data_IF_401016907336
#
_entry.id   IF_401016907336
#
_cell.length_a   1.000
_cell.length_b   1.000
_cell.length_c   1.000
_cell.angle_alpha   90.00
_cell.angle_beta   90.00
_cell.angle_gamma   90.00
#
_symmetry.space_group_name_H-M   'P 1'
#
loop_
_entity.id
_entity.type
_entity.pdbx_description
1 polymer ?
#
# COMPACT_ATOMS: atom_id res chain seq x y z
N UNK A 1 -30.70 46.85 -21.17
CA UNK A 1 -29.13 47.39 -20.63
C UNK A 1 -28.84 46.06 -19.49
N UNK A 2 -27.56 45.11 -19.58
CA UNK A 2 -27.88 44.95 -18.46
C UNK A 2 -26.77 45.08 -17.94
N UNK A 3 -26.43 45.22 -16.61
CA UNK A 3 -25.44 45.84 -15.35
C UNK A 3 -24.56 44.70 -15.10
N UNK A 4 -23.42 44.56 -15.72
CA UNK A 4 -22.54 43.59 -15.41
C UNK A 4 -22.06 43.69 -13.68
N UNK A 5 -22.53 42.22 -12.97
CA UNK A 5 -21.70 41.70 -11.46
C UNK A 5 -20.35 42.03 -12.22
N UNK A 6 -19.37 42.31 -11.26
CA UNK A 6 -18.13 41.96 -11.29
C UNK A 6 -17.68 41.12 -10.01
N UNK A 7 -17.49 39.68 -9.86
CA UNK A 7 -16.92 39.25 -9.04
C UNK A 7 -16.21 39.77 -8.18
N UNK A 8 -16.76 39.41 -6.64
CA UNK A 8 -15.39 39.53 -5.41
C UNK A 8 -14.17 39.12 -5.74
N UNK A 9 -13.41 40.21 -5.06
CA UNK A 9 -11.74 39.60 -5.03
C UNK A 9 -11.48 38.42 -4.16
N UNK A 10 -10.58 38.04 -4.12
CA UNK A 10 -9.98 36.87 -3.06
C UNK A 10 -9.55 37.23 -1.77
N UNK A 11 -10.26 36.64 -0.83
CA UNK A 11 -9.85 37.08 0.62
C UNK A 11 -8.55 36.31 0.68
N UNK A 12 -7.42 37.16 0.78
CA UNK A 12 -6.05 37.05 1.10
C UNK A 12 -6.09 37.33 2.97
N UNK A 13 -5.83 36.08 3.73
CA UNK A 13 -5.55 36.03 5.18
C UNK A 13 -6.03 35.48 6.06
N UNK A 14 -6.07 34.04 5.64
CA UNK A 14 -5.23 33.41 7.24
C UNK A 14 -4.27 32.27 6.66
N UNK A 15 -3.15 32.85 7.11
CA UNK A 15 -1.71 31.83 7.13
C UNK A 15 -1.69 30.49 8.05
N UNK A 16 -2.26 29.71 7.36
CA UNK A 16 -2.87 28.43 8.51
C UNK A 16 -1.27 27.97 8.80
N UNK A 17 -0.34 28.66 9.49
CA UNK A 17 0.90 28.06 9.99
C UNK A 17 0.20 26.77 10.82
N UNK A 18 0.06 25.52 9.97
CA UNK A 18 0.09 24.45 10.40
C UNK A 18 1.40 23.81 11.30
N UNK A 19 1.12 24.22 12.46
CA UNK A 19 1.81 23.25 13.50
C UNK A 19 0.84 22.03 13.43
N UNK A 20 0.51 21.37 12.52
CA UNK A 20 -0.69 20.27 12.14
C UNK A 20 0.46 19.11 12.86
N UNK A 21 0.53 18.57 14.17
CA UNK A 21 0.49 17.43 14.71
C UNK A 21 -0.69 16.65 14.34
N UNK A 22 -0.40 15.66 13.58
CA UNK A 22 -1.56 14.56 12.57
C UNK A 22 -2.46 14.20 13.94
N UNK A 23 -3.98 14.53 13.42
CA UNK A 23 -5.35 14.05 14.45
C UNK A 23 -5.25 13.07 14.77
N UNK A 24 -5.91 13.18 16.63
CA UNK A 24 -5.82 11.65 17.27
C UNK A 24 -7.01 11.09 17.32
N UNK A 25 -7.34 9.70 16.71
CA UNK A 25 -8.36 8.73 16.52
C UNK A 25 -8.07 7.77 17.97
N UNK A 26 -9.19 7.70 18.47
CA UNK A 26 -9.41 6.60 19.44
C UNK A 26 -10.29 5.66 18.85
N UNK A 27 -9.90 4.30 19.06
CA UNK A 27 -10.70 3.17 18.80
C UNK A 27 -10.37 2.20 20.00
N UNK A 28 -11.79 1.35 20.01
CA UNK A 28 -11.88 0.37 20.69
C UNK A 28 -11.78 -1.06 19.82
N UNK A 29 -10.58 -1.76 20.37
CA UNK A 29 -10.63 -2.75 19.59
C UNK A 29 -10.77 -4.45 20.91
N UNK A 30 -11.11 -4.95 20.01
CA UNK A 30 -11.27 -6.66 20.77
C UNK A 30 -9.57 -6.88 21.33
N UNK A 31 -9.64 -7.43 22.40
CA UNK A 31 -8.06 -7.88 23.19
C UNK A 31 -7.38 -8.27 22.57
N UNK A 32 -7.73 -9.42 21.60
CA UNK A 32 -7.18 -10.41 20.77
C UNK A 32 -6.30 -9.68 19.65
N UNK A 33 -7.65 -8.50 18.98
CA UNK A 33 -6.79 -7.93 18.00
C UNK A 33 -5.64 -6.91 18.69
N UNK A 34 -5.82 -6.47 19.96
CA UNK A 34 -5.18 -5.18 20.14
C UNK A 34 -3.37 -6.18 20.61
N UNK A 35 -3.73 -7.14 20.92
CA UNK A 35 -2.44 -8.24 21.32
C UNK A 35 -1.50 -8.65 19.93
N UNK A 36 -2.21 -8.54 18.82
CA UNK A 36 -1.61 -9.05 17.59
C UNK A 36 -0.96 -7.59 17.05
N UNK A 37 -1.47 -6.51 17.14
CA UNK A 37 -0.90 -4.92 17.28
C UNK A 37 0.09 -4.97 17.93
N UNK A 38 0.52 -5.19 19.25
CA UNK A 38 1.60 -5.53 20.06
C UNK A 38 2.79 -6.60 19.61
N UNK A 39 2.24 -7.37 19.58
CA UNK A 39 3.18 -8.43 18.57
C UNK A 39 3.71 -7.86 17.68
N UNK A 40 2.95 -7.02 16.20
CA UNK A 40 3.88 -6.63 15.17
C UNK A 40 4.60 -5.13 15.71
N UNK A 41 4.52 -4.70 16.69
CA UNK A 41 5.26 -3.35 16.87
C UNK A 41 6.51 -4.04 17.33
N UNK A 42 6.21 -5.27 18.32
CA UNK A 42 7.80 -5.63 18.89
C UNK A 42 8.63 -6.38 17.94
N UNK A 43 7.69 -6.95 16.72
CA UNK A 43 8.38 -7.71 15.99
C UNK A 43 9.26 -6.81 14.97
N UNK A 44 8.76 -5.42 14.37
CA UNK A 44 9.20 -4.42 14.05
C UNK A 44 9.63 -3.33 15.02
N UNK A 45 9.95 -3.76 16.05
CA UNK A 45 10.97 -2.42 17.08
C UNK A 45 9.83 -1.62 17.13
N UNK A 46 8.93 -1.11 16.74
CA UNK A 46 8.32 -0.07 16.96
C UNK A 46 7.19 0.39 18.11
N UNK A 47 6.60 1.39 17.75
CA UNK A 47 5.71 1.83 18.81
C UNK A 47 4.21 1.27 18.02
N UNK A 48 3.29 1.32 19.10
CA UNK A 48 1.88 0.42 19.22
C UNK A 48 1.35 1.31 18.23
N UNK A 49 1.57 3.05 18.47
CA UNK A 49 0.88 3.59 17.18
C UNK A 49 1.19 3.55 15.95
N UNK A 50 2.60 3.29 15.67
CA UNK A 50 3.21 3.18 14.51
C UNK A 50 2.71 1.65 13.72
N UNK A 51 2.76 0.43 14.32
CA UNK A 51 2.04 -0.66 14.00
C UNK A 51 0.48 -0.33 13.81
N UNK A 52 -0.24 0.47 14.24
CA UNK A 52 -1.33 0.67 13.73
C UNK A 52 -1.13 1.32 12.47
N UNK A 53 -0.67 1.85 12.22
CA UNK A 53 -0.19 2.75 10.87
C UNK A 53 -0.36 2.37 10.03
N UNK A 54 0.94 1.30 9.91
CA UNK A 54 1.05 0.33 8.70
C UNK A 54 -0.08 -0.30 8.79
N UNK A 55 -0.59 -0.87 9.86
CA UNK A 55 -1.98 -2.00 9.39
C UNK A 55 -3.06 -1.03 8.65
N UNK A 56 -3.12 0.44 8.72
CA UNK A 56 -4.10 1.26 8.50
C UNK A 56 -3.72 1.45 6.79
N UNK A 57 -2.22 2.04 6.59
CA UNK A 57 -1.62 1.77 5.16
C UNK A 57 -1.87 0.79 4.78
N UNK A 58 -1.83 -0.43 4.76
CA UNK A 58 -1.77 -1.51 4.12
C UNK A 58 -3.25 -1.83 3.66
N UNK A 59 -4.14 -1.88 5.02
CA UNK A 59 -5.66 -2.15 5.07
C UNK A 59 -6.60 -1.26 4.27
N UNK A 60 -5.99 0.12 4.54
CA UNK A 60 -7.35 0.82 3.61
C UNK A 60 -7.24 0.86 2.41
N UNK A 61 -6.33 0.40 1.55
CA UNK A 61 -6.74 0.59 -0.07
C UNK A 61 -7.09 -0.59 0.17
N UNK A 62 -7.54 -1.77 0.36
CA UNK A 62 -7.83 -3.33 0.23
C UNK A 62 -9.65 -2.55 0.74
N UNK A 63 -9.60 -2.00 1.64
CA UNK A 63 -11.34 -1.62 2.11
C UNK A 63 -11.84 -0.83 1.15
N UNK A 64 -11.49 0.01 0.42
CA UNK A 64 -11.66 0.73 -0.53
C UNK A 64 -11.85 0.08 -1.99
N UNK A 65 -11.05 -0.92 -2.09
CA UNK A 65 -11.53 -2.00 -3.41
C UNK A 65 -12.56 -2.99 -2.64
N UNK A 66 -13.02 -3.00 -1.78
CA UNK A 66 -14.12 -3.85 -1.42
C UNK A 66 -13.47 -5.44 -1.50
N UNK A 67 -12.08 -5.27 -1.60
CA UNK A 67 -11.45 -7.09 -1.30
C UNK A 67 -11.05 -6.98 -0.23
N UNK A 68 -11.30 -8.16 0.15
CA UNK A 68 -10.36 -8.69 1.66
C UNK A 68 -9.19 -9.64 1.00
N UNK A 69 -7.63 -9.90 1.02
CA UNK A 69 -6.82 -10.55 0.71
C UNK A 69 -7.02 -11.45 1.91
N UNK A 70 -7.22 -12.94 1.35
CA UNK A 70 -6.60 -14.04 1.89
C UNK A 70 -4.96 -14.21 1.43
N UNK A 71 -4.19 -14.08 2.10
CA UNK A 71 -2.89 -14.44 2.21
C UNK A 71 -2.29 -15.64 1.79
N UNK A 72 -2.67 -16.62 2.27
CA UNK A 72 -2.28 -18.31 2.55
C UNK A 72 -2.89 -18.76 1.02
N UNK A 73 -4.40 -17.68 0.63
CA UNK A 73 -4.55 -18.48 -1.08
C UNK A 73 -3.95 -17.51 -1.98
N UNK A 74 -3.31 -16.08 -1.93
CA UNK A 74 -2.52 -15.58 -2.99
C UNK A 74 -1.61 -15.90 -2.85
N UNK A 75 -0.67 -16.85 -2.01
CA UNK A 75 0.33 -17.19 -1.62
C UNK A 75 0.63 -18.68 -2.71
N UNK A 76 -0.47 -19.31 -2.66
CA UNK A 76 -1.00 -20.46 -3.23
C UNK A 76 -1.14 -20.01 -4.92
N UNK A 77 -1.69 -18.94 -5.20
CA UNK A 77 -2.20 -18.99 -6.78
C UNK A 77 -0.79 -18.29 -7.27
N UNK A 78 0.15 -17.56 -6.15
CA UNK A 78 1.53 -16.73 -6.84
C UNK A 78 2.75 -18.03 -7.24
N UNK A 79 2.66 -19.30 -6.26
CA UNK A 79 3.02 -20.16 -6.45
C UNK A 79 3.08 -20.68 -7.36
N UNK A 80 1.50 -21.25 -8.17
CA UNK A 80 0.98 -21.50 -8.95
C UNK A 80 1.72 -21.00 -10.28
N UNK A 81 1.55 -20.05 -9.91
CA UNK A 81 1.66 -19.30 -11.49
C UNK A 81 2.79 -19.30 -11.58
N UNK A 82 3.99 -19.39 -10.83
CA UNK A 82 5.63 -19.43 -10.91
C UNK A 82 6.19 -20.25 -11.53
N UNK A 83 5.07 -21.38 -11.13
CA UNK A 83 5.56 -23.16 -11.66
C UNK A 83 5.31 -23.41 -12.83
N UNK A 84 4.00 -22.72 -13.44
CA UNK A 84 3.39 -23.16 -14.69
C UNK A 84 3.80 -21.72 -15.62
N UNK A 85 4.73 -21.17 -14.98
CA UNK A 85 5.59 -20.04 -16.29
C UNK A 85 7.59 -20.73 -16.49
N UNK A 86 7.13 -21.90 -15.10
CA UNK A 86 8.90 -22.54 -15.28
C UNK A 86 8.80 -23.19 -16.17
N UNK A 87 8.01 -24.39 -16.02
CA UNK A 87 7.40 -25.63 -16.63
C UNK A 87 7.31 -24.90 -18.52
N UNK A 88 6.66 -23.97 -18.72
CA UNK A 88 6.31 -23.60 -20.01
C UNK A 88 7.65 -23.15 -20.75
N UNK A 89 8.51 -22.15 -19.91
CA UNK A 89 9.67 -21.24 -20.27
C UNK A 89 11.05 -22.91 -20.54
N UNK A 90 10.64 -22.90 -19.48
CA UNK A 90 11.88 -24.59 -19.70
C UNK A 90 11.44 -25.68 -21.04
N UNK A 91 10.20 -25.73 -21.44
CA UNK A 91 10.02 -26.11 -22.07
C UNK A 91 9.93 -25.67 -23.34
N UNK A 92 9.63 -24.43 -23.91
CA UNK A 92 9.30 -23.75 -25.20
C UNK A 92 10.40 -22.58 -25.27
N UNK A 93 10.83 -21.84 -24.24
CA UNK A 93 11.80 -20.85 -24.56
C UNK A 93 13.12 -21.26 -23.53
N UNK A 94 13.78 -22.05 -23.68
CA UNK A 94 14.59 -22.35 -22.88
C UNK A 94 16.44 -21.58 -23.02
N UNK A 95 16.56 -20.94 -23.76
CA UNK A 95 17.25 -20.32 -24.45
C UNK A 95 17.27 -18.68 -23.47
N UNK A 96 16.07 -18.24 -23.87
CA UNK A 96 15.99 -17.20 -22.65
C UNK A 96 16.05 -17.36 -21.03
N UNK A 97 15.94 -18.60 -20.69
CA UNK A 97 15.89 -18.58 -19.06
C UNK A 97 16.54 -18.24 -18.49
N UNK A 98 18.02 -17.92 -18.77
CA UNK A 98 19.20 -17.36 -17.96
C UNK A 98 18.65 -15.64 -18.10
N UNK A 99 18.01 -15.30 -19.00
CA UNK A 99 18.04 -13.64 -19.10
C UNK A 99 16.42 -13.37 -18.12
N UNK A 100 16.12 -14.00 -18.06
CA UNK A 100 14.61 -13.78 -17.33
C UNK A 100 14.98 -12.78 -16.33
N UNK A 101 15.77 -13.31 -15.32
CA UNK A 101 16.01 -12.53 -14.31
C UNK A 101 16.15 -11.39 -14.70
N UNK A 102 17.48 -10.99 -15.02
CA UNK A 102 17.80 -9.62 -15.78
C UNK A 102 16.52 -8.72 -16.14
N UNK A 103 15.47 -9.14 -17.41
CA UNK A 103 14.82 -8.59 -17.40
C UNK A 103 13.76 -8.33 -16.25
N UNK A 104 13.62 -9.19 -15.20
CA UNK A 104 12.42 -8.86 -14.32
C UNK A 104 13.02 -7.63 -13.44
N UNK A 105 14.39 -7.86 -13.04
CA UNK A 105 14.86 -6.46 -12.07
C UNK A 105 15.34 -5.54 -12.78
N UNK A 106 15.57 -5.46 -13.96
CA UNK A 106 15.38 -4.42 -15.35
C UNK A 106 13.81 -3.73 -15.10
N UNK A 107 13.02 -4.05 -15.10
CA UNK A 107 11.14 -3.90 -15.16
C UNK A 107 11.05 -3.45 -13.77
N UNK A 108 11.19 -4.22 -12.82
CA UNK A 108 11.22 -3.99 -11.12
C UNK A 108 11.83 -2.17 -10.91
N UNK A 109 13.26 -1.84 -11.66
CA UNK A 109 13.80 -0.55 -11.14
C UNK A 109 13.29 0.55 -12.00
N UNK A 110 12.83 0.00 -13.23
CA UNK A 110 11.94 1.10 -14.06
C UNK A 110 10.59 1.21 -13.28
N UNK A 111 9.61 0.58 -13.42
CA UNK A 111 8.01 0.73 -12.97
C UNK A 111 8.06 0.87 -11.51
N UNK A 112 8.90 0.25 -10.42
CA UNK A 112 8.33 0.40 -9.02
C UNK A 112 9.98 0.77 -8.51
N UNK A 113 10.08 2.31 -8.21
CA UNK A 113 10.79 2.42 -7.36
C UNK A 113 10.30 2.43 -6.12
N UNK A 114 10.94 1.15 -5.37
CA UNK A 114 11.28 1.22 -3.90
C UNK A 114 11.81 2.41 -3.44
#
# INVERSE_FOLDING_TARGET
MWVAQSPPAPLLGVGFMTTERDPHVGVRLPRAQLAQVDELAKDHGCSRSEALRLVIHYGLPMARLGTSLNIARFAVALEYAMAACSVIISREHADVLERVEDTVRGRLDEFHRF
#
